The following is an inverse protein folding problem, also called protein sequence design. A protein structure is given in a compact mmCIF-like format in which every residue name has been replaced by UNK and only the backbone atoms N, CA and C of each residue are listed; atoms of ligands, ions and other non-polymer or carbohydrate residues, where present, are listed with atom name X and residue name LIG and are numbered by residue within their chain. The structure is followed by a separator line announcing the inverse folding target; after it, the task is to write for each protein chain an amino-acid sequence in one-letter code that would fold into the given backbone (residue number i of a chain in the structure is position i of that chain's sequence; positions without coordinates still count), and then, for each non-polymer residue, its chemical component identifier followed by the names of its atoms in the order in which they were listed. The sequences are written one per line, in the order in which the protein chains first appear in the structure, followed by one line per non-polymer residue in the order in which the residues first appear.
data_IF_272015127602
#
_entry.id   IF_272015127602
#
_cell.length_a   1.000
_cell.length_b   1.000
_cell.length_c   1.000
_cell.angle_alpha   90.00
_cell.angle_beta   90.00
_cell.angle_gamma   90.00
#
_symmetry.space_group_name_H-M   'P 1'
#
loop_
_entity.id
_entity.type
_entity.pdbx_description
1 polymer ?
#
# COMPACT_ATOMS: atom_id res chain seq x y z
N UNK A 1 -6.47 68.94 22.87
CA UNK A 1 -6.09 67.75 21.44
C UNK A 1 -4.74 67.10 22.24
N UNK A 2 -4.39 65.68 22.12
CA UNK A 2 -3.61 64.51 22.41
C UNK A 2 -4.33 63.43 22.25
N UNK A 3 -4.10 62.58 20.57
CA UNK A 3 -4.36 61.49 20.74
C UNK A 3 -3.31 60.69 21.47
N UNK A 4 -2.94 59.38 22.53
CA UNK A 4 -2.69 58.65 22.88
C UNK A 4 -2.87 57.52 21.62
N UNK A 5 -1.76 57.00 21.20
CA UNK A 5 -1.60 55.55 19.82
C UNK A 5 -1.14 54.58 21.29
N UNK A 6 -2.22 53.32 21.89
CA UNK A 6 -2.12 52.48 22.30
C UNK A 6 -1.53 51.49 21.14
N UNK A 7 -1.14 51.59 20.34
CA UNK A 7 -0.48 50.59 19.27
C UNK A 7 1.14 50.27 18.90
N UNK A 8 1.50 49.97 20.35
CA UNK A 8 2.84 48.86 19.26
C UNK A 8 3.17 47.69 20.43
N UNK A 9 2.09 47.72 21.97
CA UNK A 9 2.58 46.55 22.93
C UNK A 9 2.29 45.60 22.20
N UNK A 10 1.54 45.24 21.39
CA UNK A 10 0.48 43.96 21.47
C UNK A 10 1.21 43.43 20.20
N UNK A 11 2.05 43.91 19.17
CA UNK A 11 2.12 43.29 17.91
C UNK A 11 3.80 42.39 18.41
N UNK A 12 4.17 43.06 19.62
CA UNK A 12 5.85 42.23 20.06
C UNK A 12 5.25 41.24 20.44
N UNK A 13 4.35 41.11 20.59
CA UNK A 13 4.21 39.36 21.95
C UNK A 13 3.52 38.47 20.64
N UNK A 14 2.87 38.70 19.43
CA UNK A 14 2.02 37.70 18.87
C UNK A 14 3.62 37.17 17.78
N UNK A 15 4.81 38.11 17.59
CA UNK A 15 6.20 36.99 16.78
C UNK A 15 6.67 36.05 17.67
N UNK A 16 7.26 36.45 19.16
CA UNK A 16 7.62 35.15 19.86
C UNK A 16 6.86 34.09 19.79
N UNK A 17 5.58 34.04 19.35
CA UNK A 17 4.73 32.70 19.39
C UNK A 17 4.60 31.52 17.87
N UNK A 18 4.86 32.33 17.04
CA UNK A 18 5.22 31.88 15.70
C UNK A 18 6.21 31.23 15.19
N UNK A 19 7.88 31.13 16.28
CA UNK A 19 8.36 30.30 16.12
C UNK A 19 9.15 29.15 16.84
N UNK A 20 8.34 28.33 16.90
CA UNK A 20 7.89 26.81 17.46
C UNK A 20 7.69 26.15 16.14
N UNK A 21 8.60 26.10 15.16
CA UNK A 21 8.12 25.21 13.99
C UNK A 21 9.40 24.46 14.62
N UNK A 22 8.88 23.67 14.93
CA UNK A 22 9.16 21.58 15.15
C UNK A 22 9.65 21.63 13.88
N UNK A 23 10.52 21.69 13.28
CA UNK A 23 11.29 20.98 11.97
C UNK A 23 11.69 19.45 13.07
N UNK A 24 10.22 18.79 12.70
CA UNK A 24 10.73 17.12 12.99
C UNK A 24 11.89 16.84 11.96
N UNK A 25 13.33 16.81 12.50
CA UNK A 25 14.02 16.33 11.69
C UNK A 25 13.42 14.51 11.57
N UNK A 26 13.11 14.58 10.54
CA UNK A 26 12.91 12.74 9.97
C UNK A 26 13.72 11.60 10.02
N UNK A 27 14.94 12.69 10.28
CA UNK A 27 16.19 11.42 10.26
C UNK A 27 16.67 11.07 11.86
N UNK A 28 16.09 12.09 12.79
CA UNK A 28 16.28 11.97 14.11
C UNK A 28 15.26 9.93 14.77
N UNK A 29 13.50 10.30 14.11
CA UNK A 29 12.72 9.67 14.63
C UNK A 29 13.22 8.37 14.89
N UNK A 30 14.19 7.20 13.61
CA UNK A 30 14.53 5.88 13.84
C UNK A 30 16.02 5.78 14.69
N UNK A 31 16.40 6.49 14.76
CA UNK A 31 18.13 6.37 16.00
C UNK A 31 17.15 5.82 17.19
N UNK A 32 16.00 6.27 17.77
CA UNK A 32 15.64 5.80 19.23
C UNK A 32 15.12 4.65 19.68
N UNK A 33 14.30 4.09 18.35
CA UNK A 33 13.94 2.64 18.62
C UNK A 33 14.54 1.42 18.61
N UNK A 34 15.52 1.57 18.23
CA UNK A 34 16.85 0.73 17.67
C UNK A 34 17.80 -0.25 18.50
N UNK A 35 17.86 -0.22 19.67
CA UNK A 35 18.69 -0.88 20.67
C UNK A 35 18.82 -2.29 21.46
N UNK A 36 17.69 -3.03 20.28
CA UNK A 36 18.22 -4.39 20.46
C UNK A 36 17.54 -5.13 19.09
N UNK A 37 19.17 -5.71 18.76
CA UNK A 37 18.92 -6.52 17.68
C UNK A 37 19.12 -5.81 16.45
N UNK A 38 18.99 -4.47 16.04
CA UNK A 38 19.29 -4.24 14.95
C UNK A 38 20.20 -4.08 14.33
N UNK A 39 21.99 -3.91 14.85
CA UNK A 39 22.87 -3.36 14.16
C UNK A 39 23.13 -4.29 12.87
N UNK A 40 22.24 -4.89 12.24
CA UNK A 40 22.63 -5.00 11.17
C UNK A 40 21.23 -5.00 10.11
N UNK A 41 20.38 -4.52 10.30
CA UNK A 41 18.47 -3.64 9.86
C UNK A 41 19.11 -3.12 9.07
N UNK A 42 19.64 -2.73 8.07
CA UNK A 42 19.38 -1.80 6.50
C UNK A 42 18.25 -0.95 6.88
N UNK A 43 18.47 -0.09 7.80
CA UNK A 43 17.42 1.42 7.56
C UNK A 43 17.45 2.46 6.34
N UNK A 44 18.20 2.24 5.27
CA UNK A 44 18.06 2.88 4.17
C UNK A 44 16.57 2.49 3.32
N UNK A 45 16.39 1.09 3.70
CA UNK A 45 15.16 0.42 2.96
C UNK A 45 13.83 1.71 3.47
N UNK A 46 13.89 2.43 4.79
CA UNK A 46 12.70 3.17 5.28
C UNK A 46 13.05 4.64 4.66
N UNK A 47 14.04 5.17 3.74
CA UNK A 47 14.60 6.09 3.19
C UNK A 47 13.95 5.83 1.56
N UNK A 48 14.57 5.06 1.06
CA UNK A 48 13.45 4.93 -0.23
C UNK A 48 12.50 4.85 -0.13
N UNK A 49 12.12 5.24 -1.02
CA UNK A 49 10.23 5.02 -1.08
C UNK A 49 10.21 3.40 -1.85
N UNK A 50 11.22 2.67 -2.36
CA UNK A 50 11.50 1.89 -3.09
C UNK A 50 11.41 0.36 -2.25
N UNK A 51 11.75 0.55 -1.03
CA UNK A 51 11.92 -0.35 -0.33
C UNK A 51 10.58 -1.46 0.21
N UNK A 52 9.01 -0.47 0.80
CA UNK A 52 8.43 -0.50 0.91
C UNK A 52 7.59 -1.67 0.48
N UNK A 53 8.10 -1.29 -0.84
CA UNK A 53 7.19 -1.73 -2.37
C UNK A 53 7.38 -3.06 -3.03
N UNK A 54 8.19 -3.50 -2.66
CA UNK A 54 9.01 -4.87 -3.02
C UNK A 54 9.04 -6.18 -1.81
N UNK A 55 7.98 -5.88 -0.96
CA UNK A 55 7.78 -7.21 -0.23
C UNK A 55 6.80 -7.59 0.27
N UNK A 56 6.50 -8.82 1.12
CA UNK A 56 5.24 -9.29 1.26
C UNK A 56 4.30 -8.52 2.37
N UNK A 57 3.06 -8.63 1.98
CA UNK A 57 2.40 -7.90 2.47
C UNK A 57 0.99 -8.80 2.66
N UNK A 58 0.38 -8.56 4.06
CA UNK A 58 -0.97 -9.55 4.20
C UNK A 58 -1.98 -8.57 3.57
N UNK A 59 -2.90 -8.76 2.50
CA UNK A 59 -3.55 -8.73 2.00
C UNK A 59 -4.90 -9.28 2.03
N UNK A 60 -6.25 -7.99 2.12
CA UNK A 60 -7.27 -8.66 1.87
C UNK A 60 -7.52 -8.86 0.21
N UNK A 61 -8.31 -10.18 -0.23
CA UNK A 61 -8.19 -10.59 -1.89
C UNK A 61 -9.69 -10.56 -2.05
N UNK A 62 -10.47 -9.63 -2.74
CA UNK A 62 -11.46 -9.80 -3.63
C UNK A 62 -11.72 -10.45 -4.87
N UNK A 63 -12.67 -10.98 -4.90
CA UNK A 63 -12.92 -11.39 -6.57
C UNK A 63 -14.61 -10.86 -6.61
N UNK A 64 -14.46 -10.48 -7.82
CA UNK A 64 -15.96 -9.79 -8.50
C UNK A 64 -16.79 -9.14 -7.05
N UNK A 65 -16.40 -8.37 -5.74
CA UNK A 65 -16.91 -8.12 -4.94
C UNK A 65 -16.65 -8.72 -3.51
N UNK A 66 -16.24 -10.35 -4.33
CA UNK A 66 -16.73 -11.34 -2.96
C UNK A 66 -15.15 -11.37 -2.43
N UNK A 67 -15.67 -11.19 -1.43
CA UNK A 67 -14.45 -11.57 -0.11
C UNK A 67 -13.75 -13.31 -0.28
N UNK A 68 -12.51 -13.20 -0.52
CA UNK A 68 -11.95 -14.37 -0.76
C UNK A 68 -10.98 -14.76 -0.18
N UNK A 69 -10.31 -13.89 1.11
CA UNK A 69 -10.03 -14.42 2.15
C UNK A 69 -8.60 -13.19 2.22
N UNK A 70 -7.58 -13.58 3.08
CA UNK A 70 -6.53 -12.93 3.52
C UNK A 70 -5.30 -13.61 3.53
N UNK A 71 -4.68 -12.90 2.38
CA UNK A 71 -3.37 -13.90 1.95
C UNK A 71 -1.96 -12.83 1.94
N UNK A 72 -0.61 -13.45 2.56
CA UNK A 72 0.29 -13.21 1.88
C UNK A 72 0.91 -12.81 0.48
N UNK A 73 0.73 -11.68 0.14
CA UNK A 73 1.12 -11.28 -1.77
C UNK A 73 2.39 -10.82 -1.44
N UNK A 74 2.87 -10.57 -2.33
CA UNK A 74 4.03 -10.32 -3.02
C UNK A 74 3.66 -9.22 -3.67
N UNK A 75 4.62 -7.68 -3.56
CA UNK A 75 4.26 -6.79 -4.26
C UNK A 75 5.26 -6.71 -5.04
N UNK A 76 5.31 -6.18 -5.72
CA UNK A 76 6.78 -5.19 -6.76
C UNK A 76 6.34 -3.72 -7.62
N UNK A 77 7.27 -3.35 -7.96
CA UNK A 77 7.14 -2.30 -8.51
C UNK A 77 7.19 -2.82 -9.82
N UNK A 78 6.27 -1.96 -10.80
CA UNK A 78 5.94 -2.12 -11.84
C UNK A 78 7.40 -1.22 -12.69
N UNK A 79 6.86 -1.08 -14.46
CA UNK A 79 7.89 -0.45 -15.03
C UNK A 79 7.39 1.28 -15.09
N UNK A 80 6.02 1.62 -14.64
CA UNK A 80 5.98 3.24 -14.20
C UNK A 80 5.85 3.50 -12.38
N UNK A 81 6.63 2.66 -11.96
CA UNK A 81 6.52 2.99 -10.14
C UNK A 81 5.21 2.17 -9.76
N UNK A 82 4.23 1.88 -10.63
CA UNK A 82 3.57 1.24 -9.64
C UNK A 82 3.13 -0.19 -9.21
N UNK A 83 2.75 -0.33 -8.31
CA UNK A 83 2.61 -1.18 -7.41
C UNK A 83 1.84 -2.84 -7.45
N UNK A 84 2.43 -3.58 -8.01
CA UNK A 84 1.87 -4.62 -8.71
C UNK A 84 1.79 -5.48 -7.58
N UNK A 85 0.29 -6.06 -7.25
CA UNK A 85 0.53 -7.67 -6.63
C UNK A 85 0.42 -8.98 -7.36
N UNK A 86 1.63 -9.89 -7.18
CA UNK A 86 1.94 -11.09 -7.65
C UNK A 86 0.79 -11.83 -6.70
N UNK A 87 0.00 -11.95 -7.65
CA UNK A 87 -0.84 -13.20 -7.11
C UNK A 87 -0.81 -14.26 -7.91
N UNK A 88 -1.36 -15.59 -7.37
CA UNK A 88 -1.16 -17.07 -7.59
C UNK A 88 -2.48 -17.50 -7.19
N UNK A 89 -2.29 -18.71 -8.02
CA UNK A 89 -3.90 -19.22 -8.28
C UNK A 89 -4.25 -19.60 -6.71
N UNK A 90 -3.27 -20.38 -5.62
CA UNK A 90 -3.93 -20.25 -4.36
C UNK A 90 -4.71 -19.17 -3.85
N UNK A 91 -4.75 -18.02 -4.04
CA UNK A 91 -5.18 -16.38 -3.62
C UNK A 91 -6.48 -16.43 -4.10
N UNK A 92 -6.73 -17.39 -5.53
CA UNK A 92 -8.06 -16.73 -6.11
C UNK A 92 -8.61 -18.15 -6.67
N UNK A 93 -8.77 -18.92 -6.09
CA UNK A 93 -8.92 -20.82 -6.25
C UNK A 93 -9.45 -20.89 -4.92
N UNK A 94 -10.89 -20.51 -4.60
CA UNK A 94 -11.49 -20.59 -3.36
C UNK A 94 -12.87 -21.74 -3.63
N UNK A 95 -13.43 -22.46 -2.57
CA UNK A 95 -14.37 -23.63 -2.84
C UNK A 95 -15.05 -22.92 -3.25
N UNK A 96 -15.82 -21.35 -3.33
CA UNK A 96 -17.10 -20.92 -3.72
C UNK A 96 -16.90 -20.31 -5.01
N UNK A 97 -15.48 -19.83 -5.62
CA UNK A 97 -15.43 -19.34 -6.56
C UNK A 97 -14.08 -19.82 -7.62
N UNK A 98 -14.55 -20.56 -8.69
CA UNK A 98 -13.68 -21.44 -9.60
C UNK A 98 -13.02 -20.53 -10.66
N UNK A 99 -12.00 -20.55 -11.10
CA UNK A 99 -11.67 -19.40 -12.35
C UNK A 99 -11.53 -21.17 -13.17
N UNK A 100 -12.65 -20.85 -14.30
CA UNK A 100 -11.77 -22.30 -15.47
C UNK A 100 -11.16 -22.27 -16.18
N UNK A 101 -10.44 -21.37 -16.19
CA UNK A 101 -8.50 -21.20 -17.34
C UNK A 101 -8.22 -20.64 -16.18
N UNK A 102 -6.79 -21.52 -16.27
CA UNK A 102 -6.16 -20.74 -15.64
C UNK A 102 -4.90 -20.66 -16.40
N UNK A 103 -3.69 -19.57 -16.76
CA UNK A 103 -2.58 -19.51 -17.97
C UNK A 103 -1.02 -19.36 -16.84
N UNK A 104 -0.09 -20.36 -17.39
CA UNK A 104 1.12 -20.82 -17.07
C UNK A 104 1.74 -19.29 -16.34
N UNK A 105 2.04 -19.48 -15.49
CA UNK A 105 3.23 -18.55 -14.37
C UNK A 105 4.50 -18.14 -14.90
N UNK A 106 4.37 -17.11 -15.31
CA UNK A 106 5.94 -16.43 -15.42
C UNK A 106 6.07 -16.05 -14.25
N UNK A 107 7.22 -17.06 -13.32
CA UNK A 107 7.52 -16.54 -12.02
C UNK A 107 6.93 -16.58 -10.75
N UNK A 108 6.21 -17.43 -10.83
CA UNK A 108 4.94 -18.01 -9.83
C UNK A 108 3.80 -16.92 -10.19
N UNK A 109 3.87 -15.66 -10.30
CA UNK A 109 2.97 -14.62 -10.49
C UNK A 109 1.90 -15.43 -11.69
N UNK A 110 0.52 -15.02 -11.49
CA UNK A 110 -0.68 -15.13 -12.48
C UNK A 110 -0.66 -13.72 -12.75
N UNK A 111 -0.42 -13.42 -14.43
CA UNK A 111 -0.82 -12.18 -14.71
C UNK A 111 -2.43 -12.27 -15.16
N UNK A 112 -3.12 -11.96 -14.31
CA UNK A 112 -4.69 -12.13 -14.71
C UNK A 112 -5.55 -11.24 -15.68
N UNK A 113 -4.95 -10.06 -15.65
CA UNK A 113 -5.31 -9.40 -17.02
C UNK A 113 -4.98 -9.72 -18.36
N UNK A 114 -3.44 -10.47 -18.34
CA UNK A 114 -3.13 -10.72 -19.59
C UNK A 114 -3.76 -12.28 -19.88
N UNK A 115 -3.93 -13.23 -19.40
CA UNK A 115 -4.40 -14.42 -19.18
C UNK A 115 -5.91 -14.42 -19.76
N UNK A 116 -6.92 -13.86 -19.19
CA UNK A 116 -7.87 -13.79 -18.89
C UNK A 116 -8.65 -12.25 -19.53
N UNK A 117 -9.24 -12.44 -20.39
CA UNK A 117 -9.74 -11.13 -21.27
C UNK A 117 -10.61 -10.59 -20.71
N UNK A 118 -10.77 -8.98 -20.46
CA UNK A 118 -11.78 -8.65 -19.74
C UNK A 118 -11.04 -8.63 -18.01
N UNK A 119 -10.22 -9.16 -17.85
CA UNK A 119 -10.36 -9.04 -16.41
C UNK A 119 -9.21 -7.78 -15.70
N UNK A 120 -9.38 -7.43 -14.62
CA UNK A 120 -8.71 -6.27 -14.01
C UNK A 120 -7.89 -6.72 -12.44
N UNK A 121 -7.22 -5.96 -11.98
CA UNK A 121 -6.35 -6.17 -11.15
C UNK A 121 -6.18 -4.77 -10.27
N UNK A 122 -7.10 -4.09 -9.71
CA UNK A 122 -6.69 -3.57 -8.59
C UNK A 122 -6.04 -3.26 -6.90
N UNK A 123 -5.19 -2.84 -6.59
CA UNK A 123 -4.38 -2.30 -5.08
C UNK A 123 -4.60 -1.41 -4.65
N UNK A 124 -5.56 -1.47 -3.75
CA UNK A 124 -6.03 -0.05 -2.64
C UNK A 124 -4.95 -0.67 -1.39
N UNK A 125 -3.43 0.23 -1.67
CA UNK A 125 -2.71 -0.19 -0.25
C UNK A 125 -2.83 0.62 1.03
N UNK A 126 -4.08 1.92 0.79
CA UNK A 126 -4.27 2.50 2.26
C UNK A 126 -5.61 1.69 2.85
N UNK A 127 -5.96 0.55 2.28
CA UNK A 127 -7.00 -0.19 2.81
C UNK A 127 -6.04 -1.56 2.74
N UNK A 128 -5.28 -2.16 2.29
CA UNK A 128 -4.68 -3.15 2.46
C UNK A 128 -5.37 -4.28 1.12
N UNK A 129 -5.87 -3.78 0.71
CA UNK A 129 -7.24 -4.80 -0.10
C UNK A 129 -6.46 -4.82 -1.53
N UNK A 130 -6.89 -6.04 -2.35
CA UNK A 130 -6.66 -6.02 -3.88
C UNK A 130 -7.93 -6.56 -4.36
N UNK A 131 -8.36 -5.47 -5.34
CA UNK A 131 -9.58 -5.95 -6.04
C UNK A 131 -9.06 -6.84 -7.66
N UNK A 132 -9.74 -7.83 -7.92
CA UNK A 132 -9.70 -8.46 -9.08
C UNK A 132 -11.13 -8.79 -9.58
N UNK A 133 -11.20 -8.11 -10.69
CA UNK A 133 -12.35 -8.85 -12.27
C UNK A 133 -12.40 -9.76 -12.50
N UNK A 134 -13.10 -10.43 -12.92
CA UNK A 134 -13.32 -11.67 -14.11
C UNK A 134 -14.71 -12.03 -14.65
N UNK A 135 -14.28 -11.61 -15.92
CA UNK A 135 -15.58 -12.11 -16.35
C UNK A 135 -16.35 -13.49 -15.98
N UNK A 136 -17.83 -13.17 -15.83
CA UNK A 136 -18.32 -14.11 -15.47
C UNK A 136 -18.29 -15.26 -16.62
N UNK A 137 -18.23 -15.55 -17.60
CA UNK A 137 -18.03 -16.86 -18.50
C UNK A 137 -16.80 -17.41 -18.04
N UNK A 138 -16.04 -17.10 -17.34
CA UNK A 138 -14.89 -17.55 -16.54
C UNK A 138 -15.22 -18.03 -15.45
N UNK A 139 -15.89 -17.92 -14.51
CA UNK A 139 -16.33 -18.03 -13.12
C UNK A 139 -17.15 -19.01 -13.32
N UNK A 140 -16.70 -20.63 -12.44
CA UNK A 140 -17.64 -21.76 -12.24
C UNK A 140 -18.97 -21.13 -11.23
N UNK A 141 -19.69 -20.78 -11.61
CA UNK A 141 -20.94 -20.50 -10.16
C UNK A 141 -21.10 -21.70 -9.46
N UNK A 142 -21.33 -23.09 -10.17
CA UNK A 142 -22.06 -24.36 -9.69
C UNK A 142 -21.80 -24.98 -8.49
N UNK A 143 -20.50 -24.47 -7.99
CA UNK A 143 -19.70 -24.89 -6.89
C UNK A 143 -21.00 -25.22 -5.62
N UNK A 144 -21.48 -26.09 -4.74
CA UNK A 144 -21.56 -26.37 -3.96
C UNK A 144 -20.60 -26.69 -2.76
#
# INVERSE_FOLDING_TARGET
MKHSFIIPAVIFNLINMISLQVLADEDYYFSSFGQKGLSSINLDVFKSEESILSSHHSLDVYINEAYVGRHFVYLYKGSNNNIIPCLKNEHIDMPWIKVKKWVKSNNDCVDIGKSIEGSTIKLDFSMLEVYVTIPDIFIDKNYN
#
